data_IF_510492785243
#
_entry.id   IF_510492785243
#
_cell.length_a   1.000
_cell.length_b   1.000
_cell.length_c   1.000
_cell.angle_alpha   90.00
_cell.angle_beta   90.00
_cell.angle_gamma   90.00
#
_symmetry.space_group_name_H-M   'P 1'
#
loop_
_entity.id
_entity.type
_entity.pdbx_description
1 polymer ?
#
# COMPACT_ATOMS: atom_id res chain seq x y z
N UNK A 1 -9.07 -6.06 9.38
CA UNK A 1 -9.94 -6.87 8.93
C UNK A 1 -9.58 -8.19 9.34
N UNK A 2 -8.42 -9.10 10.29
CA UNK A 2 -8.68 -10.14 10.80
C UNK A 2 -9.47 -10.38 11.95
N UNK A 3 -9.31 -9.29 12.98
CA UNK A 3 -9.91 -9.49 14.17
C UNK A 3 -11.56 -9.32 13.76
N UNK A 4 -12.28 -8.51 12.92
CA UNK A 4 -13.03 -8.46 12.33
C UNK A 4 -14.17 -9.26 11.08
N UNK A 5 -13.32 -10.22 10.85
CA UNK A 5 -13.52 -11.25 10.07
C UNK A 5 -14.30 -10.19 8.32
N UNK A 6 -13.60 -9.28 8.24
CA UNK A 6 -13.89 -8.97 6.70
C UNK A 6 -12.80 -8.64 5.90
N UNK A 7 -12.85 -8.22 4.44
CA UNK A 7 -11.78 -8.45 3.65
C UNK A 7 -11.97 -6.94 2.84
N UNK A 8 -11.47 -6.13 2.53
CA UNK A 8 -12.22 -4.87 1.56
C UNK A 8 -10.88 -3.72 2.23
N UNK A 9 -10.39 -2.70 1.40
CA UNK A 9 -9.40 -2.02 1.01
C UNK A 9 -10.49 -1.03 2.10
N UNK A 10 -11.60 -0.96 2.29
CA UNK A 10 -12.30 0.16 2.93
C UNK A 10 -12.07 -0.21 4.46
N UNK A 11 -12.02 0.41 5.57
CA UNK A 11 -12.16 -0.22 7.13
C UNK A 11 -13.78 0.08 7.62
N UNK A 12 -13.88 -0.97 8.51
CA UNK A 12 -15.85 -0.93 9.03
C UNK A 12 -15.40 0.45 9.45
N UNK A 13 -14.90 1.63 9.99
CA UNK A 13 -15.43 2.88 10.71
C UNK A 13 -15.17 4.09 9.53
N UNK A 14 -14.87 2.91 8.42
CA UNK A 14 -15.07 3.74 6.97
C UNK A 14 -13.62 4.43 6.21
N UNK A 15 -12.53 4.40 7.39
CA UNK A 15 -11.42 4.78 6.63
C UNK A 15 -10.64 4.14 5.55
N UNK A 16 -10.14 4.64 4.62
CA UNK A 16 -9.57 4.16 3.18
C UNK A 16 -8.29 4.22 3.69
N UNK A 17 -7.35 3.68 2.51
CA UNK A 17 -6.14 2.95 2.53
C UNK A 17 -5.44 4.40 2.55
N UNK A 18 -5.38 5.86 2.25
CA UNK A 18 -4.85 7.48 2.12
C UNK A 18 -5.34 7.21 4.15
N UNK A 19 -6.32 7.32 4.90
CA UNK A 19 -6.50 7.71 5.86
C UNK A 19 -5.67 7.14 6.85
N UNK A 20 -5.93 5.54 6.65
CA UNK A 20 -4.47 4.88 7.42
C UNK A 20 -3.37 4.34 7.17
N UNK A 21 -2.76 5.35 6.08
CA UNK A 21 -1.25 5.43 5.84
C UNK A 21 -0.94 6.87 6.72
N UNK A 22 -1.95 7.86 6.51
CA UNK A 22 -1.37 9.15 7.01
C UNK A 22 -1.44 8.98 8.89
N UNK A 23 -2.36 8.17 9.33
CA UNK A 23 -2.58 7.80 10.69
C UNK A 23 -1.43 7.52 11.49
N UNK A 24 -0.47 6.51 10.04
CA UNK A 24 0.72 5.96 10.36
C UNK A 24 1.98 6.80 10.75
N UNK A 25 1.54 7.95 10.03
CA UNK A 25 2.67 9.00 10.08
C UNK A 25 3.29 9.21 8.55
N UNK A 26 2.85 8.18 7.76
CA UNK A 26 3.24 8.63 5.98
C UNK A 26 2.56 9.86 5.68
N UNK A 27 2.77 11.17 5.84
CA UNK A 27 2.65 12.24 5.22
C UNK A 27 2.63 13.22 4.04
N UNK A 28 1.96 13.97 3.59
CA UNK A 28 2.18 13.92 2.43
C UNK A 28 2.90 15.80 2.62
N UNK A 29 3.30 16.24 3.94
CA UNK A 29 3.73 17.08 3.72
C UNK A 29 5.22 17.76 3.98
N UNK A 30 5.46 18.61 3.25
CA UNK A 30 6.57 18.68 2.84
C UNK A 30 7.39 17.99 1.70
N UNK A 31 6.33 17.23 0.73
CA UNK A 31 6.72 17.02 -0.42
C UNK A 31 5.83 17.52 -1.58
N UNK A 32 6.81 17.66 -2.75
CA UNK A 32 5.80 18.16 -4.29
C UNK A 32 4.78 16.80 -4.64
N UNK A 33 5.23 15.23 -4.40
CA UNK A 33 3.95 14.82 -4.86
C UNK A 33 4.14 13.38 -3.43
N UNK A 34 3.08 12.91 -3.90
CA UNK A 34 2.59 11.53 -2.59
C UNK A 34 1.49 10.88 -3.77
N UNK A 35 2.08 9.51 -3.72
CA UNK A 35 1.42 8.42 -4.59
C UNK A 35 1.38 7.31 -3.65
N UNK A 36 0.53 6.71 -3.31
CA UNK A 36 0.24 5.27 -3.04
C UNK A 36 -0.71 4.39 -3.42
N UNK A 37 -0.61 3.05 -2.73
CA UNK A 37 -1.52 2.11 -3.48
C UNK A 37 -1.53 0.91 -2.35
N UNK A 38 -2.39 0.28 -2.73
CA UNK A 38 -2.74 -1.66 -1.64
C UNK A 38 -2.85 -2.60 -2.36
N UNK A 39 -2.44 -3.43 -2.19
CA UNK A 39 -2.75 -4.75 -2.46
C UNK A 39 -3.21 -5.31 -1.35
N UNK A 40 -3.90 -6.44 -1.55
CA UNK A 40 -4.81 -7.36 -0.21
C UNK A 40 -4.94 -8.69 -0.42
N UNK A 41 -4.48 -9.65 0.42
CA UNK A 41 -5.17 -11.14 -0.21
C UNK A 41 -5.48 -11.85 0.90
N UNK A 42 -6.14 -12.72 0.93
CA UNK A 42 -6.94 -13.56 2.29
C UNK A 42 -6.90 -15.31 1.67
N UNK A 43 -6.22 -16.23 2.25
CA UNK A 43 -6.08 -17.41 2.52
C UNK A 43 -4.66 -17.77 1.86
N UNK A 44 -4.32 -17.58 1.23
CA UNK A 44 -2.25 -17.62 0.81
C UNK A 44 -1.52 -17.73 2.45
N UNK A 45 -0.83 -19.04 2.14
CA UNK A 45 0.26 -19.58 3.33
C UNK A 45 1.37 -18.91 3.12
N UNK A 46 1.88 -18.49 2.35
CA UNK A 46 2.95 -18.05 2.23
C UNK A 46 3.00 -16.84 1.27
N UNK A 47 4.66 -16.43 1.21
CA UNK A 47 4.80 -15.03 0.61
C UNK A 47 4.91 -15.55 -0.53
N UNK A 48 5.69 -16.74 -1.38
CA UNK A 48 5.44 -17.56 -2.46
C UNK A 48 3.81 -17.38 -3.11
N UNK A 49 2.98 -17.96 -2.73
CA UNK A 49 1.57 -17.79 -2.87
C UNK A 49 0.71 -16.33 -2.62
N UNK A 50 1.50 -15.66 -1.97
CA UNK A 50 0.34 -14.25 -2.41
C UNK A 50 0.85 -13.23 -3.40
N UNK A 51 2.44 -13.45 -3.45
CA UNK A 51 3.46 -12.75 -4.66
C UNK A 51 2.66 -13.28 -6.04
N UNK A 52 2.95 -14.56 -6.07
CA UNK A 52 2.15 -15.68 -7.43
C UNK A 52 0.31 -15.07 -7.70
N UNK A 53 -0.48 -14.66 -6.57
CA UNK A 53 -1.46 -14.57 -6.64
C UNK A 53 -2.08 -12.88 -7.09
N UNK A 54 -1.11 -12.20 -6.40
CA UNK A 54 -0.86 -10.99 -6.62
C UNK A 54 -0.46 -10.43 -8.31
N UNK A 55 0.50 -11.28 -9.13
CA UNK A 55 1.35 -11.41 -10.14
C UNK A 55 -0.04 -11.64 -11.34
N UNK A 56 -0.61 -13.01 -10.64
CA UNK A 56 -1.64 -13.18 -11.62
C UNK A 56 -2.99 -12.43 -12.03
N UNK A 57 -3.48 -11.93 -11.02
CA UNK A 57 -4.26 -10.51 -11.18
C UNK A 57 -3.56 -9.37 -11.83
N UNK A 58 -4.07 -8.87 -12.98
CA UNK A 58 -3.90 -7.70 -13.82
C UNK A 58 -4.33 -6.68 -12.61
N UNK A 59 -5.15 -6.60 -11.70
CA UNK A 59 -4.88 -4.92 -10.99
C UNK A 59 -4.07 -5.21 -9.83
N UNK A 60 -3.63 -5.92 -9.78
CA UNK A 60 -2.53 -6.19 -8.31
C UNK A 60 -1.36 -6.56 -8.92
N UNK A 61 -0.58 -6.97 -9.77
CA UNK A 61 0.43 -7.01 -10.76
C UNK A 61 0.33 -5.34 -11.47
N UNK A 62 -0.81 -4.22 -11.65
CA UNK A 62 -0.85 -3.31 -11.88
C UNK A 62 0.00 -2.03 -10.82
N UNK A 63 -0.05 -2.39 -9.41
CA UNK A 63 0.41 -1.66 -8.49
C UNK A 63 1.81 -3.03 -8.38
N UNK A 64 2.13 -3.59 -8.11
CA UNK A 64 3.61 -4.30 -7.97
C UNK A 64 4.31 -3.70 -9.05
N UNK A 65 4.25 -3.67 -10.39
CA UNK A 65 4.86 -3.23 -11.58
C UNK A 65 5.13 -1.55 -11.96
N UNK A 66 3.94 -0.64 -11.06
CA UNK A 66 4.04 0.40 -11.59
C UNK A 66 5.20 1.39 -10.65
N UNK A 67 5.81 2.10 -11.50
CA UNK A 67 7.60 2.52 -11.16
C UNK A 67 7.50 4.08 -10.35
N UNK A 68 6.16 4.64 -10.45
CA UNK A 68 5.78 5.41 -9.62
C UNK A 68 5.94 5.34 -8.19
N UNK A 69 5.75 4.22 -7.98
CA UNK A 69 5.61 3.47 -6.08
C UNK A 69 7.22 3.37 -6.05
N UNK A 70 7.79 3.90 -4.79
CA UNK A 70 9.30 3.99 -4.60
C UNK A 70 9.88 3.20 -3.00
N UNK A 71 8.56 3.01 -2.39
CA UNK A 71 8.27 2.23 -1.14
C UNK A 71 7.49 1.04 -0.89
N UNK A 72 8.07 0.40 0.09
CA UNK A 72 6.40 -0.88 0.52
C UNK A 72 6.68 -1.18 1.22
N UNK A 73 5.58 -1.20 2.26
CA UNK A 73 5.57 -1.99 3.43
C UNK A 73 4.18 -3.40 3.55
N UNK A 74 4.56 -4.46 3.94
CA UNK A 74 3.75 -5.55 3.73
C UNK A 74 3.88 -6.03 5.34
N UNK A 75 2.46 -6.45 5.71
CA UNK A 75 2.08 -7.20 6.08
C UNK A 75 1.22 -8.60 6.46
N UNK A 76 1.34 -9.77 7.43
CA UNK A 76 0.41 -10.63 7.13
C UNK A 76 -0.12 -10.92 8.92
N UNK A 77 -1.36 -10.85 8.79
CA UNK A 77 -2.27 -11.68 10.13
C UNK A 77 -2.99 -12.44 9.71
N UNK A 78 -3.17 -13.58 10.66
CA UNK A 78 -3.55 -14.77 10.19
C UNK A 78 -4.75 -15.20 8.75
N UNK A 79 -3.71 -14.72 7.82
CA UNK A 79 -3.50 -15.17 6.22
C UNK A 79 -4.72 -14.15 6.07
N UNK A 80 -4.54 -12.96 6.44
CA UNK A 80 -5.02 -11.23 5.67
C UNK A 80 -3.66 -10.33 5.36
N UNK A 81 -3.29 -10.66 4.22
CA UNK A 81 -2.05 -9.97 3.65
C UNK A 81 -2.70 -8.73 3.31
N UNK A 82 -1.56 -7.53 3.53
CA UNK A 82 -2.07 -6.20 3.20
C UNK A 82 -0.39 -5.69 2.72
N UNK A 83 -0.30 -5.55 1.10
CA UNK A 83 0.63 -4.87 1.02
C UNK A 83 0.80 -3.18 0.47
N UNK A 84 1.39 -2.34 1.16
CA UNK A 84 1.19 -0.72 0.72
C UNK A 84 2.20 -0.73 0.05
N UNK A 85 1.85 0.23 -1.07
CA UNK A 85 3.30 0.96 -1.66
C UNK A 85 2.99 2.98 -1.45
N UNK A 86 4.08 2.91 -1.99
CA UNK A 86 4.24 4.74 -1.38
C UNK A 86 5.13 4.96 -2.07
N UNK A 87 5.01 6.65 -2.75
CA UNK A 87 6.10 7.64 -3.10
C UNK A 87 5.89 8.89 -2.36
N UNK A 88 6.94 9.64 -2.08
CA UNK A 88 7.18 11.09 -1.45
C UNK A 88 7.89 11.41 -2.60
N UNK A 89 7.99 12.71 -3.20
CA UNK A 89 9.05 13.36 -3.92
C UNK A 89 9.19 14.55 -3.32
N UNK A 90 10.50 14.79 -2.95
CA UNK A 90 10.69 16.15 -2.29
C UNK A 90 10.74 17.33 -3.46
N UNK A 91 10.27 18.50 -3.26
CA UNK A 91 10.34 19.93 -4.27
C UNK A 91 12.13 19.73 -4.22
N UNK A 92 12.29 20.24 -5.61
CA UNK A 92 13.33 20.08 -6.28
C UNK A 92 14.28 21.19 -5.23
N UNK A 93 15.58 21.30 -5.21
CA UNK A 93 16.11 22.35 -3.90
C UNK A 93 16.46 23.25 -4.78
N UNK A 94 15.67 24.60 -4.41
CA UNK A 94 16.09 25.97 -4.99
C UNK A 94 17.74 26.14 -5.54
N UNK A 95 17.95 25.82 -6.77
CA UNK A 95 19.44 26.78 -6.69
C UNK A 95 19.17 27.73 -6.79
N UNK A 96 20.61 27.92 -5.84
CA UNK A 96 20.22 29.61 -4.76
C UNK A 96 20.98 30.66 -6.28
N UNK A 97 20.11 31.73 -6.53
CA UNK A 97 21.81 32.63 -7.13
C UNK A 97 22.54 33.25 -6.14
#
# INVERSE_FOLDING_TARGET
MARNKYFSHISKNGSKVKDRITAGGYTPDGFQSFTIGENIALGQRSIKEVMKGWLESEMHCKNLMNPAFKEVGVAMENYYWVQNFGARIPFPKRQGR
#
